data_IF_071617084294
#
_entry.id   IF_071617084294
#
_cell.length_a   1.000
_cell.length_b   1.000
_cell.length_c   1.000
_cell.angle_alpha   90.00
_cell.angle_beta   90.00
_cell.angle_gamma   90.00
#
_symmetry.space_group_name_H-M   'P 1'
#
loop_
_entity.id
_entity.type
_entity.pdbx_description
1 polymer ?
#
# COMPACT_ATOMS: atom_id res chain seq x y z
N UNK A 1 6.79 4.52 -24.52
CA UNK A 1 6.17 4.74 -23.58
C UNK A 1 5.89 3.38 -22.98
N UNK A 2 6.37 3.30 -21.18
CA UNK A 2 6.55 2.72 -20.66
C UNK A 2 4.93 2.72 -19.70
N UNK A 3 4.43 3.63 -19.91
CA UNK A 3 3.54 3.54 -18.95
C UNK A 3 2.16 2.86 -19.76
N UNK A 4 1.79 3.63 -21.38
CA UNK A 4 1.04 2.84 -22.08
C UNK A 4 0.85 1.52 -22.51
N UNK A 5 2.27 0.90 -22.50
CA UNK A 5 2.22 -0.59 -22.67
C UNK A 5 1.60 -1.25 -21.08
N UNK A 6 2.10 -1.16 -19.98
CA UNK A 6 1.58 -1.43 -18.59
C UNK A 6 0.29 -1.08 -18.92
N UNK A 7 -0.58 -0.36 -18.92
CA UNK A 7 -1.60 0.41 -18.96
C UNK A 7 -2.35 -1.01 -19.99
N UNK A 8 -2.09 -1.10 -21.35
CA UNK A 8 -2.61 -1.79 -22.03
C UNK A 8 -2.46 -3.42 -21.06
N UNK A 9 -1.59 -3.72 -20.66
CA UNK A 9 -1.40 -5.29 -20.04
C UNK A 9 -2.27 -5.12 -18.67
N UNK A 10 -2.71 -4.42 -17.87
CA UNK A 10 -3.37 -4.25 -16.79
C UNK A 10 -4.99 -3.91 -17.32
N UNK A 11 -5.31 -3.01 -18.77
CA UNK A 11 -7.10 -3.46 -19.19
C UNK A 11 -7.16 -5.19 -19.75
N UNK A 12 -6.19 -5.54 -20.34
CA UNK A 12 -6.28 -6.97 -20.85
C UNK A 12 -6.59 -7.69 -19.39
N UNK A 13 -5.67 -7.75 -18.80
CA UNK A 13 -5.93 -8.65 -16.96
C UNK A 13 -6.87 -8.67 -16.68
N UNK A 14 -7.75 -7.39 -16.08
CA UNK A 14 -8.56 -6.71 -15.48
C UNK A 14 -9.67 -6.38 -15.59
N UNK A 15 -9.83 -6.04 -16.95
CA UNK A 15 -10.85 -4.95 -17.35
C UNK A 15 -10.62 -3.85 -17.86
N UNK A 16 -11.29 -2.92 -18.50
CA UNK A 16 -11.59 -1.76 -18.82
C UNK A 16 -11.63 -1.12 -17.37
N UNK A 17 -12.95 -1.29 -16.78
CA UNK A 17 -13.33 -0.50 -15.32
C UNK A 17 -12.08 -0.61 -14.42
N UNK A 18 -11.53 -1.79 -14.18
CA UNK A 18 -10.36 -1.80 -13.29
C UNK A 18 -9.39 -0.68 -13.33
N UNK A 19 -8.76 -1.22 -14.32
CA UNK A 19 -7.74 -0.86 -15.03
C UNK A 19 -7.38 0.74 -15.23
N UNK A 20 -8.69 1.56 -15.67
CA UNK A 20 -9.19 2.74 -15.62
C UNK A 20 -9.25 3.60 -14.41
N UNK A 21 -9.79 2.84 -13.57
CA UNK A 21 -9.77 3.53 -11.79
C UNK A 21 -9.14 3.68 -11.03
N UNK A 22 -7.45 2.94 -11.64
CA UNK A 22 -6.44 2.49 -10.96
C UNK A 22 -6.89 1.89 -9.61
N UNK A 23 -7.61 1.07 -9.67
CA UNK A 23 -7.92 0.33 -8.19
C UNK A 23 -7.57 -1.19 -8.74
N UNK A 24 -7.47 -2.07 -7.42
CA UNK A 24 -7.07 -2.81 -7.54
C UNK A 24 -8.88 -4.16 -7.33
N UNK A 25 -8.28 -5.13 -7.82
CA UNK A 25 -9.90 -5.88 -8.21
C UNK A 25 -10.06 -6.49 -6.80
N UNK A 26 -9.22 -5.87 -5.82
CA UNK A 26 -9.60 -6.65 -3.63
C UNK A 26 -9.52 -5.58 -3.22
N UNK A 27 -9.58 -6.11 -1.88
CA UNK A 27 -9.33 -4.70 -0.60
C UNK A 27 -7.78 -5.03 -0.39
N UNK A 28 -6.86 -4.68 -0.56
CA UNK A 28 -5.43 -4.33 -0.33
C UNK A 28 -5.49 -4.51 0.76
N UNK A 29 -6.03 -3.69 1.73
CA UNK A 29 -5.89 -3.69 3.23
C UNK A 29 -6.36 -5.22 4.04
N UNK A 30 -7.53 -5.77 3.70
CA UNK A 30 -8.21 -6.82 3.77
C UNK A 30 -6.52 -8.10 3.87
N UNK A 31 -6.20 -8.35 2.80
CA UNK A 31 -5.14 -8.87 2.13
C UNK A 31 -3.97 -8.84 2.95
N UNK A 32 -3.85 -7.47 3.69
CA UNK A 32 -1.91 -7.31 4.09
C UNK A 32 -2.62 -7.61 5.56
N UNK A 33 -3.56 -7.49 5.99
CA UNK A 33 -4.18 -7.88 7.21
C UNK A 33 -4.05 -9.31 7.65
N UNK A 34 -4.64 -9.93 6.49
CA UNK A 34 -4.51 -11.41 7.19
C UNK A 34 -2.86 -12.10 6.94
N UNK A 35 -2.33 -11.10 5.90
CA UNK A 35 -0.52 -11.57 6.47
C UNK A 35 0.17 -10.84 7.26
N UNK A 36 0.08 -10.48 8.20
CA UNK A 36 0.45 -9.96 9.08
C UNK A 36 1.20 -10.89 9.98
N UNK A 37 0.77 -12.04 10.22
CA UNK A 37 1.29 -13.24 11.24
C UNK A 37 2.47 -13.67 10.25
N UNK A 38 2.10 -13.82 9.15
CA UNK A 38 3.65 -14.28 8.35
C UNK A 38 4.39 -13.57 8.05
N UNK A 39 3.86 -12.01 7.89
CA UNK A 39 4.92 -10.75 7.96
C UNK A 39 5.88 -10.87 9.31
N UNK A 40 5.18 -10.73 10.14
CA UNK A 40 6.22 -10.68 11.31
C UNK A 40 6.89 -11.66 12.25
N UNK A 41 6.96 -12.99 11.72
CA UNK A 41 7.24 -14.37 11.87
C UNK A 41 8.28 -14.28 10.52
N UNK A 42 8.30 -13.95 9.27
CA UNK A 42 8.89 -14.07 8.66
C UNK A 42 10.29 -13.17 8.17
N UNK A 43 9.83 -11.89 8.59
CA UNK A 43 10.70 -10.32 8.81
C UNK A 43 11.81 -10.37 10.51
N UNK A 44 11.03 -11.38 11.32
CA UNK A 44 11.48 -11.07 12.94
C UNK A 44 11.24 -10.04 13.23
N UNK A 45 9.99 -9.62 12.82
CA UNK A 45 9.05 -7.55 13.77
C UNK A 45 8.83 -8.28 14.65
N UNK A 46 8.88 -7.16 15.81
CA UNK A 46 8.18 -7.25 17.07
C UNK A 46 6.05 -6.55 16.74
N UNK A 47 6.37 -5.90 16.15
CA UNK A 47 4.98 -5.20 15.48
C UNK A 47 4.95 -5.16 13.78
N UNK A 48 3.89 -4.89 13.15
CA UNK A 48 3.45 -4.51 12.10
C UNK A 48 2.16 -3.99 11.90
N UNK A 49 1.85 -2.54 11.64
CA UNK A 49 0.40 -2.09 11.27
C UNK A 49 0.19 -1.78 9.80
N UNK A 50 -0.89 -2.32 9.21
CA UNK A 50 -1.50 -1.53 8.19
C UNK A 50 -2.17 -0.64 8.52
N UNK A 51 -1.39 0.60 7.46
CA UNK A 51 -2.69 1.62 7.39
C UNK A 51 -3.07 2.39 6.41
N UNK A 52 -4.29 2.67 6.55
CA UNK A 52 -4.66 3.41 4.70
C UNK A 52 -4.00 4.60 4.86
N UNK A 53 -3.73 4.96 3.18
CA UNK A 53 -3.52 6.74 2.89
C UNK A 53 -4.04 7.57 3.91
N UNK A 54 -5.53 7.31 3.94
CA UNK A 54 -6.63 8.81 5.15
C UNK A 54 -6.07 8.47 6.39
N UNK A 55 -5.74 7.21 7.01
CA UNK A 55 -5.70 6.71 8.61
C UNK A 55 -3.96 7.68 8.74
N UNK A 56 -2.95 7.26 7.76
CA UNK A 56 -1.69 7.86 7.74
C UNK A 56 -1.74 9.33 7.96
N UNK A 57 -2.63 9.87 6.83
CA UNK A 57 -2.04 11.60 6.68
C UNK A 57 -2.95 11.70 7.87
N UNK A 58 -3.86 11.44 8.75
CA UNK A 58 -4.49 11.69 9.98
C UNK A 58 -3.42 11.48 11.17
N UNK A 59 -2.66 10.30 11.27
CA UNK A 59 -1.59 10.37 12.10
C UNK A 59 -0.43 11.38 11.89
N UNK A 60 -0.18 11.79 11.00
CA UNK A 60 0.99 12.38 10.28
C UNK A 60 0.73 13.78 11.21
N UNK A 61 -1.02 14.36 10.39
CA UNK A 61 -1.74 15.60 11.09
C UNK A 61 -1.40 15.64 12.77
N UNK A 62 -1.20 14.68 13.67
CA UNK A 62 -1.47 14.05 14.82
C UNK A 62 0.13 14.38 15.38
N UNK A 63 0.95 14.72 14.86
CA UNK A 63 2.39 14.42 15.33
C UNK A 63 3.53 13.92 15.42
N UNK A 64 2.98 12.59 15.44
CA UNK A 64 3.38 11.19 16.03
C UNK A 64 3.34 10.21 15.18
N UNK A 65 3.56 10.92 13.65
CA UNK A 65 3.48 9.24 12.76
C UNK A 65 4.89 8.92 12.61
N UNK A 66 6.05 9.05 12.79
CA UNK A 66 7.29 7.93 12.69
C UNK A 66 7.08 7.83 11.05
N UNK A 67 6.36 8.00 10.17
CA UNK A 67 7.07 8.03 8.45
C UNK A 67 6.43 8.95 7.79
N UNK A 68 7.10 9.74 6.86
CA UNK A 68 7.46 10.77 6.04
C UNK A 68 6.16 10.78 5.17
N UNK A 69 5.91 12.27 5.15
CA UNK A 69 4.58 12.95 4.39
C UNK A 69 5.12 12.26 2.96
N UNK A 70 6.18 12.55 2.28
CA UNK A 70 7.11 11.32 0.82
C UNK A 70 6.26 10.32 0.83
N UNK A 71 6.40 9.42 1.89
CA UNK A 71 5.89 7.94 1.96
C UNK A 71 4.42 7.60 1.70
N UNK A 72 3.94 8.85 2.21
CA UNK A 72 2.28 9.08 2.01
C UNK A 72 1.82 9.24 0.62
N UNK A 73 2.33 10.23 0.24
CA UNK A 73 2.04 10.47 -1.43
C UNK A 73 2.82 9.88 -2.37
N UNK A 74 3.99 8.81 -2.08
CA UNK A 74 4.27 8.03 -2.82
C UNK A 74 3.89 6.66 -3.10
N UNK A 75 2.82 6.29 -2.13
CA UNK A 75 2.11 4.64 -2.20
C UNK A 75 0.94 4.82 -2.90
N UNK A 76 0.60 4.13 -3.79
CA UNK A 76 0.19 3.42 -5.17
C UNK A 76 -0.86 2.25 -4.74
N UNK A 77 -2.20 1.95 -5.37
CA UNK A 77 -2.82 0.72 -5.19
C UNK A 77 -1.77 -0.44 -5.71
N UNK A 78 -1.34 -1.32 -4.84
CA UNK A 78 -0.32 -2.78 -5.63
C UNK A 78 1.06 -2.13 -5.47
N UNK A 79 1.30 -0.98 -4.80
CA UNK A 79 2.56 -0.65 -4.50
C UNK A 79 2.79 -0.08 -3.04
N UNK A 80 2.73 -0.48 -2.45
CA UNK A 80 2.61 0.01 -0.63
C UNK A 80 3.72 0.60 -0.16
N UNK A 81 3.52 1.51 0.46
CA UNK A 81 4.91 2.15 1.37
C UNK A 81 5.64 1.32 2.34
N UNK A 82 6.54 0.84 2.68
CA UNK A 82 7.17 0.15 4.03
C UNK A 82 7.28 1.73 4.97
N UNK A 83 7.62 1.39 6.28
CA UNK A 83 8.14 2.05 6.88
C UNK A 83 8.85 0.96 8.04
N UNK A 84 10.22 1.08 7.89
CA UNK A 84 10.65 0.22 9.58
C UNK A 84 11.52 1.28 10.16
N UNK A 85 10.69 0.72 11.49
CA UNK A 85 11.73 1.71 12.99
C UNK A 85 12.19 0.25 13.62
N UNK A 86 12.97 0.86 14.32
CA UNK A 86 13.91 0.34 15.70
C UNK A 86 13.46 0.79 16.86
N UNK A 87 12.59 -0.37 17.37
CA UNK A 87 11.73 -0.13 19.16
C UNK A 87 13.07 -0.41 19.70
#
# INVERSE_FOLDING_TARGET
MPFIQAFKKRVAQYGAQTAFNRTLPFSEKEVLNELVPYLKKSLTLADVEVLSVEEAVQRAEGGDAGFTKALIEGSEPGAPGFEYRNI
#
